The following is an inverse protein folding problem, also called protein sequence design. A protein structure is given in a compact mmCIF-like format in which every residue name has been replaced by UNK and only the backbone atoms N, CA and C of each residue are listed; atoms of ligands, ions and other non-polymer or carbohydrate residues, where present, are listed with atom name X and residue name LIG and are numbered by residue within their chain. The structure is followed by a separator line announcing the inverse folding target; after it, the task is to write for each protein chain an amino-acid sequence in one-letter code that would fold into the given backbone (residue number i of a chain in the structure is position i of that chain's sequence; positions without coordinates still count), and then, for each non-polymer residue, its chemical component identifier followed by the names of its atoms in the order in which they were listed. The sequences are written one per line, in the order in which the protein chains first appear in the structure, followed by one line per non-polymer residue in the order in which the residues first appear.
data_IF_853834406720
#
_entry.id   IF_853834406720
#
_cell.length_a   1.000
_cell.length_b   1.000
_cell.length_c   1.000
_cell.angle_alpha   90.00
_cell.angle_beta   90.00
_cell.angle_gamma   90.00
#
_symmetry.space_group_name_H-M   'P 1'
#
loop_
_entity.id
_entity.type
_entity.pdbx_description
1 polymer ?
#
# COMPACT_ATOMS: atom_id res chain seq x y z
N UNK A 1 -18.05 1.61 21.23
CA UNK A 1 -17.51 1.67 22.75
C UNK A 1 -16.82 0.94 23.08
N UNK A 2 -16.82 1.10 24.34
CA UNK A 2 -15.98 0.39 25.09
C UNK A 2 -15.69 0.87 26.81
N UNK A 3 -15.94 -0.73 27.31
CA UNK A 3 -16.41 -0.98 28.82
C UNK A 3 -15.09 -2.11 29.17
N UNK A 4 -14.81 -1.53 30.24
CA UNK A 4 -14.11 -1.56 31.17
C UNK A 4 -14.64 -2.34 32.14
N UNK A 5 -13.92 -3.47 32.52
CA UNK A 5 -14.79 -4.13 34.02
C UNK A 5 -13.34 -4.82 34.87
N UNK A 6 -13.87 -5.55 35.91
CA UNK A 6 -13.05 -5.80 37.13
C UNK A 6 -11.58 -4.99 37.60
N UNK A 7 -12.16 -3.85 38.17
CA UNK A 7 -11.37 -2.55 38.17
C UNK A 7 -10.09 -2.37 36.74
N UNK A 8 -10.68 -2.30 35.51
CA UNK A 8 -10.47 -1.92 34.22
C UNK A 8 -9.19 -3.09 34.24
N UNK A 9 -8.96 -4.51 34.40
CA UNK A 9 -8.47 -5.44 34.22
C UNK A 9 -8.72 -5.68 32.96
N UNK A 10 -10.12 -5.82 32.77
CA UNK A 10 -10.49 -6.73 31.28
C UNK A 10 -11.47 -5.26 30.41
N UNK A 11 -10.88 -4.78 29.12
CA UNK A 11 -11.33 -4.02 28.25
C UNK A 11 -11.96 -5.04 27.28
N UNK A 12 -13.75 -4.61 26.52
CA UNK A 12 -13.85 -5.00 25.75
C UNK A 12 -14.35 -3.71 24.50
N UNK A 13 -14.14 -3.42 24.08
CA UNK A 13 -14.50 -2.49 22.57
C UNK A 13 -15.33 -3.92 21.95
N UNK A 14 -16.32 -2.75 21.35
CA UNK A 14 -17.66 -3.00 20.16
C UNK A 14 -17.28 -1.88 19.17
N UNK A 15 -17.44 -2.27 18.36
CA UNK A 15 -16.96 -1.56 16.61
C UNK A 15 -18.14 -1.92 15.71
N UNK A 16 -18.61 -0.53 15.32
CA UNK A 16 -19.36 -0.82 13.56
C UNK A 16 -18.53 0.64 12.84
N UNK A 17 -18.63 0.33 11.66
CA UNK A 17 -18.25 1.44 10.78
C UNK A 17 -19.40 0.44 9.25
N UNK A 18 -19.46 2.02 8.54
CA UNK A 18 -20.29 1.48 7.18
C UNK A 18 -19.76 2.78 6.18
N UNK A 19 -19.62 2.17 5.02
CA UNK A 19 -18.90 3.20 4.24
C UNK A 19 -19.94 3.23 2.76
N UNK A 20 -20.23 4.30 2.23
CA UNK A 20 -21.42 4.39 0.60
C UNK A 20 -20.67 5.02 0.09
N UNK A 21 -20.31 4.28 -1.34
CA UNK A 21 -19.61 4.99 -2.44
C UNK A 21 -20.41 5.03 -3.54
N UNK A 22 -20.55 6.12 -4.54
CA UNK A 22 -21.56 6.19 -5.83
C UNK A 22 -20.83 6.63 -6.43
N UNK A 23 -20.12 6.55 -7.53
CA UNK A 23 -19.24 6.86 -8.65
C UNK A 23 -19.89 6.95 -9.70
N UNK A 24 -20.05 8.01 -10.44
CA UNK A 24 -19.88 8.18 -12.18
C UNK A 24 -18.94 8.30 -12.65
N UNK A 25 -18.68 6.94 -13.70
CA UNK A 25 -17.18 7.18 -14.57
C UNK A 25 -17.29 7.46 -16.07
N UNK A 26 -15.92 7.61 -16.72
CA UNK A 26 -16.55 7.45 -18.48
C UNK A 26 -14.95 7.01 -18.54
N UNK A 27 -15.37 5.95 -18.97
CA UNK A 27 -14.20 5.47 -19.50
C UNK A 27 -13.94 5.42 -21.28
N UNK A 28 -14.76 6.27 -21.99
CA UNK A 28 -14.98 5.93 -23.63
C UNK A 28 -13.22 6.72 -24.26
N UNK A 29 -12.97 5.83 -25.22
CA UNK A 29 -12.12 6.11 -26.39
C UNK A 29 -13.19 7.01 -27.59
N UNK A 30 -12.01 7.45 -27.96
CA UNK A 30 -13.04 8.22 -29.37
C UNK A 30 -14.03 8.62 -29.34
N UNK A 31 -14.48 9.15 -27.53
CA UNK A 31 -15.88 10.19 -27.36
C UNK A 31 -16.50 9.17 -27.37
N UNK A 32 -16.81 8.17 -27.32
CA UNK A 32 -18.39 7.26 -27.08
C UNK A 32 -18.93 7.31 -26.09
N UNK A 33 -20.16 8.05 -26.53
CA UNK A 33 -21.23 8.22 -25.88
C UNK A 33 -21.65 7.35 -24.94
N UNK A 34 -21.59 6.28 -25.24
CA UNK A 34 -22.13 5.09 -24.19
C UNK A 34 -20.99 4.34 -23.14
N UNK A 35 -19.95 5.69 -23.11
CA UNK A 35 -19.00 4.60 -22.25
C UNK A 35 -19.12 5.36 -20.69
N UNK A 36 -20.55 5.88 -20.54
CA UNK A 36 -20.16 6.55 -18.92
C UNK A 36 -20.89 4.75 -18.43
N UNK A 37 -20.04 4.78 -17.01
CA UNK A 37 -20.38 3.94 -15.97
C UNK A 37 -20.78 4.46 -14.76
N UNK A 38 -21.18 3.42 -13.77
CA UNK A 38 -21.87 3.99 -12.51
C UNK A 38 -21.67 3.00 -11.29
N UNK A 39 -21.08 3.52 -10.60
CA UNK A 39 -20.74 2.32 -9.08
C UNK A 39 -21.57 2.75 -8.35
N UNK A 40 -21.54 1.56 -7.68
CA UNK A 40 -22.12 1.55 -6.20
C UNK A 40 -21.26 0.71 -5.52
N UNK A 41 -20.81 0.90 -4.47
CA UNK A 41 -20.29 -0.04 -3.09
C UNK A 41 -20.44 0.80 -2.06
N UNK A 42 -20.89 -0.26 -1.05
CA UNK A 42 -21.44 -0.59 0.16
C UNK A 42 -20.48 -1.47 0.60
N UNK A 43 -19.78 -0.71 1.98
CA UNK A 43 -19.03 -1.99 3.28
C UNK A 43 -19.12 -1.32 4.35
N UNK A 44 -19.80 -2.72 5.32
CA UNK A 44 -19.80 -2.78 6.64
C UNK A 44 -19.04 -3.48 7.61
N UNK A 45 -18.76 -3.12 8.50
CA UNK A 45 -18.28 -4.41 9.32
C UNK A 45 -18.39 -3.59 10.62
N UNK A 46 -18.66 -4.60 11.46
CA UNK A 46 -19.13 -4.58 13.06
C UNK A 46 -17.96 -5.87 13.59
N UNK A 47 -17.69 -5.37 14.65
CA UNK A 47 -16.92 -6.61 15.50
C UNK A 47 -16.92 -6.08 17.23
N UNK A 48 -16.20 -7.16 17.95
CA UNK A 48 -15.91 -6.87 19.16
C UNK A 48 -14.50 -7.56 19.41
N UNK A 49 -13.50 -6.58 20.40
CA UNK A 49 -12.57 -7.53 20.85
C UNK A 49 -12.49 -7.26 22.60
N UNK A 50 -12.11 -8.66 23.04
CA UNK A 50 -11.75 -8.67 24.52
C UNK A 50 -10.28 -8.69 24.43
N UNK A 51 -9.76 -7.79 25.65
CA UNK A 51 -8.64 -7.73 26.18
C UNK A 51 -8.27 -7.96 27.61
N UNK A 52 -7.78 -8.97 27.87
CA UNK A 52 -7.24 -9.27 29.23
C UNK A 52 -6.02 -9.38 29.75
N UNK A 53 -5.38 -8.84 30.82
CA UNK A 53 -4.18 -8.94 31.26
C UNK A 53 -4.21 -9.93 32.33
N UNK A 54 -2.98 -10.52 31.92
CA UNK A 54 -3.20 -11.84 33.33
C UNK A 54 -1.47 -11.25 33.82
N UNK A 55 -1.18 -11.58 35.02
CA UNK A 55 -0.25 -11.15 35.88
C UNK A 55 0.84 -12.05 35.81
N UNK A 56 0.51 -13.14 35.43
CA UNK A 56 1.39 -14.35 34.89
C UNK A 56 0.83 -15.44 34.02
N UNK A 57 1.30 -15.24 32.80
CA UNK A 57 0.39 -16.67 31.93
C UNK A 57 1.44 -17.71 31.45
N UNK A 58 1.42 -18.80 32.35
CA UNK A 58 3.25 -19.78 31.40
C UNK A 58 4.18 -19.20 32.72
N UNK A 59 4.93 -18.05 32.08
CA UNK A 59 6.27 -18.16 31.77
C UNK A 59 6.32 -16.30 32.86
N UNK A 60 5.41 -16.15 32.05
CA UNK A 60 5.90 -14.38 32.02
C UNK A 60 4.41 -13.78 31.97
N UNK A 61 4.13 -12.30 32.42
CA UNK A 61 2.98 -11.59 32.49
C UNK A 61 2.69 -11.34 30.90
N UNK A 62 1.34 -11.29 30.79
CA UNK A 62 1.30 -11.23 29.69
C UNK A 62 -0.32 -10.78 28.97
N UNK A 63 -0.76 -10.20 28.00
CA UNK A 63 -2.14 -9.90 27.64
C UNK A 63 -2.55 -10.50 26.27
N UNK A 64 -3.84 -11.35 26.69
CA UNK A 64 -4.52 -11.82 26.03
C UNK A 64 -5.84 -11.18 25.00
N UNK A 65 -5.31 -10.98 23.43
CA UNK A 65 -6.81 -10.47 22.78
C UNK A 65 -7.77 -11.58 21.81
N UNK A 66 -8.56 -11.65 22.45
CA UNK A 66 -9.78 -12.09 21.39
C UNK A 66 -10.43 -11.60 20.94
N UNK A 67 -10.93 -11.49 19.72
CA UNK A 67 -12.13 -11.11 19.11
C UNK A 67 -12.42 -11.70 17.91
N UNK A 68 -13.79 -11.35 17.29
CA UNK A 68 -14.77 -11.82 15.93
C UNK A 68 -15.11 -10.35 15.28
N UNK A 69 -15.21 -10.71 14.27
CA UNK A 69 -15.34 -9.29 13.50
C UNK A 69 -16.34 -10.22 12.11
N UNK A 70 -17.48 -9.30 11.38
CA UNK A 70 -18.04 -9.62 10.41
C UNK A 70 -17.71 -8.46 9.54
N UNK A 71 -17.30 -8.45 8.17
CA UNK A 71 -17.19 -7.44 7.25
C UNK A 71 -18.06 -8.23 6.34
N UNK A 72 -18.89 -7.06 5.27
CA UNK A 72 -19.83 -7.23 4.42
C UNK A 72 -19.23 -6.42 3.39
N UNK A 73 -19.57 -6.12 2.60
CA UNK A 73 -19.32 -5.40 1.12
C UNK A 73 -19.98 -5.93 0.17
N UNK A 74 -20.63 -5.03 -0.63
CA UNK A 74 -21.68 -5.31 -1.58
C UNK A 74 -21.29 -4.44 -3.23
N UNK A 75 -20.50 -4.51 -3.80
CA UNK A 75 -20.74 -3.82 -5.17
C UNK A 75 -21.30 -4.31 -6.51
N UNK A 76 -21.88 -2.93 -6.91
CA UNK A 76 -22.41 -2.82 -8.10
C UNK A 76 -21.83 -1.72 -8.94
N UNK A 77 -21.22 -2.61 -10.40
CA UNK A 77 -20.97 -1.73 -11.38
C UNK A 77 -21.25 -1.98 -12.71
N UNK A 78 -21.58 -0.45 -13.53
CA UNK A 78 -21.96 -1.21 -14.76
C UNK A 78 -21.90 0.17 -15.75
N UNK A 79 -21.87 -0.08 -16.89
CA UNK A 79 -21.10 0.46 -17.96
C UNK A 79 -21.85 -0.45 -19.10
N UNK A 80 -23.45 -0.03 -18.97
CA UNK A 80 -24.53 -0.58 -20.14
C UNK A 80 -23.98 -0.40 -21.65
N UNK A 81 -23.19 0.60 -21.91
CA UNK A 81 -22.94 0.76 -23.59
C UNK A 81 -21.87 -0.33 -24.03
N UNK A 82 -21.14 -1.12 -22.74
CA UNK A 82 -20.34 -2.27 -23.06
C UNK A 82 -21.22 -3.66 -22.00
N UNK A 83 -21.75 -3.63 -22.18
CA UNK A 83 -22.76 -4.59 -21.14
C UNK A 83 -22.03 -5.26 -20.24
N UNK A 84 -21.21 -4.16 -19.56
CA UNK A 84 -20.46 -4.50 -18.17
C UNK A 84 -21.22 -4.43 -17.11
N UNK A 85 -21.51 -5.52 -16.38
CA UNK A 85 -21.94 -5.21 -15.29
C UNK A 85 -21.70 -6.69 -14.39
N UNK A 86 -21.22 -6.08 -13.43
CA UNK A 86 -20.91 -6.68 -11.97
C UNK A 86 -21.07 -6.41 -10.88
N UNK A 87 -22.06 -7.33 -10.33
CA UNK A 87 -22.75 -7.21 -9.08
C UNK A 87 -22.30 -8.55 -8.41
N UNK A 88 -21.25 -7.71 -6.98
CA UNK A 88 -20.60 -8.64 -5.92
C UNK A 88 -21.12 -8.74 -4.61
N UNK A 89 -21.31 -9.65 -3.87
CA UNK A 89 -21.92 -9.38 -2.47
C UNK A 89 -20.56 -10.42 -1.69
N UNK A 90 -20.26 -10.11 -1.13
CA UNK A 90 -19.10 -10.99 -0.31
C UNK A 90 -19.37 -10.85 1.06
N UNK A 91 -19.22 -11.55 2.55
CA UNK A 91 -19.25 -11.61 3.40
C UNK A 91 -18.19 -12.11 3.99
N UNK A 92 -17.43 -12.08 4.84
CA UNK A 92 -16.50 -11.94 5.68
C UNK A 92 -16.72 -12.09 6.66
N UNK A 93 -16.91 -13.76 7.71
CA UNK A 93 -16.51 -13.87 9.33
C UNK A 93 -15.14 -14.01 9.71
N UNK A 94 -14.53 -13.49 10.95
CA UNK A 94 -13.88 -13.69 11.11
C UNK A 94 -13.08 -13.69 12.77
N UNK A 95 -12.43 -14.51 13.03
CA UNK A 95 -12.28 -14.69 14.65
C UNK A 95 -10.52 -14.55 14.90
N UNK A 96 -10.33 -14.03 16.04
CA UNK A 96 -9.01 -14.11 16.17
C UNK A 96 -8.50 -14.22 17.91
N UNK A 97 -7.42 -14.62 18.03
CA UNK A 97 -6.86 -15.21 19.49
C UNK A 97 -5.41 -14.47 18.93
N UNK A 98 -4.70 -13.86 20.38
CA UNK A 98 -3.24 -13.76 20.09
C UNK A 98 -2.44 -13.36 21.79
N UNK A 99 -1.75 -14.07 22.15
CA UNK A 99 -1.10 -13.85 23.64
C UNK A 99 0.21 -12.86 23.57
N UNK A 100 0.55 -11.59 24.37
CA UNK A 100 1.70 -11.12 24.22
C UNK A 100 2.35 -11.38 25.87
N UNK A 101 3.36 -12.45 25.77
CA UNK A 101 4.16 -11.92 26.54
C UNK A 101 5.22 -11.23 26.71
N UNK A 102 5.84 -10.24 28.00
CA UNK A 102 6.32 -9.27 27.86
C UNK A 102 6.74 -9.01 29.05
N UNK A 103 7.68 -8.82 29.26
CA UNK A 103 8.85 -7.88 30.25
C UNK A 103 10.12 -7.01 29.51
N UNK A 104 10.63 -5.96 30.55
CA UNK A 104 11.60 -5.02 29.91
C UNK A 104 12.74 -5.79 29.05
N UNK A 105 12.95 -6.89 28.85
CA UNK A 105 13.85 -7.52 27.78
C UNK A 105 13.39 -8.09 26.59
N UNK A 106 12.11 -9.45 26.90
CA UNK A 106 11.55 -9.85 26.05
C UNK A 106 10.03 -9.66 25.82
N UNK A 107 9.88 -9.49 24.37
CA UNK A 107 8.37 -9.64 24.19
C UNK A 107 7.96 -10.77 23.11
N UNK A 108 7.22 -11.66 23.33
CA UNK A 108 6.89 -12.50 22.69
C UNK A 108 5.20 -12.60 22.04
N UNK A 109 4.76 -12.30 21.01
CA UNK A 109 4.11 -12.54 20.43
C UNK A 109 3.30 -13.54 19.54
N UNK A 110 2.18 -14.45 20.11
CA UNK A 110 1.89 -15.49 19.20
C UNK A 110 0.47 -15.37 19.00
N UNK A 111 0.00 -15.24 17.27
CA UNK A 111 -1.70 -15.35 17.73
C UNK A 111 -2.38 -15.84 15.76
N UNK A 112 -3.43 -16.18 15.91
CA UNK A 112 -3.83 -16.66 14.70
C UNK A 112 -5.17 -16.24 14.68
N UNK A 113 -5.42 -16.00 13.04
CA UNK A 113 -6.51 -15.32 12.68
C UNK A 113 -7.03 -16.33 11.62
N UNK A 114 -8.88 -16.59 11.86
CA UNK A 114 -9.42 -17.56 11.24
C UNK A 114 -10.53 -16.82 10.19
N UNK A 115 -10.51 -16.80 8.75
CA UNK A 115 -11.17 -15.66 8.31
C UNK A 115 -12.40 -16.69 7.60
N UNK A 116 -13.21 -17.36 7.16
CA UNK A 116 -14.82 -17.27 6.44
C UNK A 116 -14.70 -16.23 5.53
N UNK A 117 -14.55 -16.54 4.13
CA UNK A 117 -14.49 -15.52 3.30
C UNK A 117 -16.15 -16.39 2.22
N UNK A 118 -17.12 -15.82 1.39
CA UNK A 118 -18.28 -16.07 0.76
C UNK A 118 -17.44 -16.61 -0.39
N UNK A 119 -16.74 -16.21 -1.22
CA UNK A 119 -15.97 -16.36 -2.64
C UNK A 119 -15.34 -18.05 -2.18
N UNK A 120 -14.36 -17.97 -0.71
CA UNK A 120 -13.60 -19.50 -0.50
C UNK A 120 -13.84 -20.14 0.22
N UNK A 121 -13.86 -21.83 -0.51
CA UNK A 121 -14.71 -22.96 0.32
C UNK A 121 -14.14 -23.04 1.46
N UNK A 122 -12.72 -22.91 1.84
CA UNK A 122 -12.20 -23.23 2.88
C UNK A 122 -11.74 -21.90 3.82
N UNK A 123 -12.03 -21.91 5.08
CA UNK A 123 -11.48 -21.07 6.06
C UNK A 123 -9.92 -20.94 5.60
N UNK A 124 -9.55 -19.64 6.09
CA UNK A 124 -8.53 -19.11 6.22
C UNK A 124 -7.92 -19.00 7.37
N UNK A 125 -6.71 -19.76 7.14
CA UNK A 125 -6.04 -19.32 8.60
C UNK A 125 -4.64 -18.98 8.74
N UNK A 126 -4.45 -17.62 9.56
CA UNK A 126 -3.55 -16.66 9.28
C UNK A 126 -2.88 -16.23 10.78
N UNK A 127 -1.40 -17.21 10.83
CA UNK A 127 -0.65 -17.51 12.21
C UNK A 127 -0.04 -16.17 12.08
N UNK A 128 0.43 -15.65 13.33
CA UNK A 128 1.47 -14.49 13.19
C UNK A 128 2.18 -14.89 14.84
N UNK A 129 3.24 -14.59 14.19
CA UNK A 129 4.85 -14.69 15.62
C UNK A 129 5.33 -12.95 15.71
N UNK A 130 5.64 -12.90 17.01
CA UNK A 130 6.91 -11.69 17.01
C UNK A 130 7.45 -12.13 18.23
N UNK A 131 8.86 -11.64 17.94
CA UNK A 131 9.77 -11.81 19.04
C UNK A 131 10.35 -10.20 19.17
N UNK A 132 10.71 -9.97 20.39
CA UNK A 132 11.27 -8.58 20.61
C UNK A 132 12.52 -9.28 21.37
N UNK A 133 13.37 -8.34 21.36
CA UNK A 133 14.73 -8.59 22.60
C UNK A 133 14.82 -7.35 22.62
N UNK A 134 15.26 -6.56 24.23
CA UNK A 134 15.97 -5.50 24.07
C UNK A 134 16.94 -5.62 24.97
N UNK A 135 18.24 -6.12 24.74
CA UNK A 135 19.11 -6.29 25.61
C UNK A 135 20.17 -5.38 26.46
N UNK A 136 19.44 -3.91 25.92
CA UNK A 136 19.77 -2.88 26.76
C UNK A 136 18.62 -1.68 26.44
N UNK A 137 18.85 -0.39 26.90
CA UNK A 137 17.96 0.50 26.37
C UNK A 137 18.12 1.11 25.10
N UNK A 138 19.39 0.67 24.65
CA UNK A 138 20.03 1.46 23.47
C UNK A 138 20.07 0.00 22.07
N UNK A 139 19.31 -1.43 21.94
CA UNK A 139 19.14 -1.93 21.31
C UNK A 139 17.84 -2.40 21.64
N UNK A 140 17.21 -2.83 20.43
CA UNK A 140 15.95 -3.65 20.27
C UNK A 140 15.76 -3.94 19.09
N UNK A 141 15.75 -5.49 19.05
CA UNK A 141 16.35 -6.90 18.25
C UNK A 141 14.37 -7.15 17.97
N UNK A 142 14.40 -7.58 16.46
CA UNK A 142 12.82 -8.26 16.43
C UNK A 142 12.65 -8.67 15.49
N UNK A 143 11.76 -10.24 15.64
CA UNK A 143 11.80 -10.75 14.29
C UNK A 143 10.44 -11.38 14.17
N UNK A 144 9.63 -11.29 13.36
CA UNK A 144 8.54 -11.28 12.68
C UNK A 144 8.28 -12.27 11.93
N UNK A 145 7.21 -12.98 11.82
CA UNK A 145 6.78 -14.07 11.02
C UNK A 145 5.15 -13.68 10.97
N UNK A 146 4.22 -13.21 9.75
CA UNK A 146 3.20 -13.15 9.36
C UNK A 146 3.00 -13.62 8.33
N UNK A 147 1.21 -14.25 8.04
CA UNK A 147 0.81 -14.20 6.29
C UNK A 147 -0.14 -13.16 6.67
N UNK A 148 -0.91 -13.75 4.96
CA UNK A 148 -1.72 -12.69 4.44
C UNK A 148 -2.44 -13.55 3.21
N UNK A 149 -3.79 -13.02 3.09
CA UNK A 149 -4.03 -13.60 2.10
C UNK A 149 -4.90 -12.38 1.17
N UNK A 150 -5.24 -12.53 -0.27
CA UNK A 150 -5.65 -11.47 -1.33
C UNK A 150 -7.43 -12.43 -1.93
N UNK A 151 -8.35 -12.33 -1.85
CA UNK A 151 -9.60 -13.17 -2.00
C UNK A 151 -9.52 -12.89 -3.87
N UNK A 152 -10.36 -14.14 -4.22
CA UNK A 152 -10.60 -14.24 -5.89
C UNK A 152 -11.83 -13.25 -5.76
N UNK A 153 -11.98 -11.64 -5.82
CA UNK A 153 -13.02 -10.95 -6.39
C UNK A 153 -12.73 -9.93 -7.52
N UNK A 154 -13.58 -9.30 -7.61
CA UNK A 154 -13.62 -7.80 -8.84
C UNK A 154 -13.01 -6.93 -7.44
N UNK A 155 -12.30 -6.23 -8.00
CA UNK A 155 -11.22 -5.29 -7.71
C UNK A 155 -11.58 -3.99 -8.96
N UNK A 156 -11.40 -2.95 -8.35
CA UNK A 156 -11.23 -1.22 -9.24
C UNK A 156 -10.72 -1.23 -10.13
N UNK A 157 -9.54 -1.89 -10.52
CA UNK A 157 -8.87 -2.57 -11.92
C UNK A 157 -9.58 -2.96 -13.26
N UNK A 158 -10.66 -3.95 -12.46
CA UNK A 158 -12.32 -4.71 -13.54
C UNK A 158 -12.45 -4.01 -13.68
N UNK A 159 -13.01 -2.66 -12.99
CA UNK A 159 -13.89 -1.64 -13.67
C UNK A 159 -13.54 -1.06 -14.83
N UNK A 160 -12.21 -0.92 -15.28
CA UNK A 160 -11.89 -0.58 -16.26
C UNK A 160 -12.16 -1.24 -17.69
N UNK A 161 -13.70 -0.66 -18.61
CA UNK A 161 -13.74 -1.16 -19.55
C UNK A 161 -12.70 -1.04 -20.97
N UNK A 162 -12.04 0.58 -20.79
CA UNK A 162 -11.14 0.80 -21.99
C UNK A 162 -9.67 0.85 -21.62
N UNK A 163 -9.05 0.25 -22.53
CA UNK A 163 -7.82 0.46 -22.33
C UNK A 163 -6.30 0.76 -23.56
N UNK A 164 -5.43 0.62 -23.62
CA UNK A 164 -4.45 1.30 -24.73
C UNK A 164 -5.21 1.38 -25.96
N UNK A 165 -5.27 2.56 -26.79
CA UNK A 165 -5.62 2.30 -27.89
C UNK A 165 -7.61 2.63 -28.04
N UNK A 166 -8.17 2.66 -26.82
CA UNK A 166 -9.47 2.56 -26.97
C UNK A 166 -9.92 1.00 -27.64
N UNK A 167 -9.75 0.16 -27.08
CA UNK A 167 -9.87 -1.10 -27.21
C UNK A 167 -10.71 -1.65 -26.03
N UNK A 168 -11.87 -2.15 -26.22
CA UNK A 168 -12.86 -2.23 -25.20
C UNK A 168 -12.79 -3.49 -24.36
N UNK A 169 -12.58 -3.73 -23.03
CA UNK A 169 -11.83 -4.90 -22.66
C UNK A 169 -12.50 -5.45 -21.47
N UNK A 170 -13.22 -6.02 -21.14
CA UNK A 170 -13.89 -6.81 -20.13
C UNK A 170 -12.92 -7.83 -19.14
N UNK A 171 -12.81 -8.01 -17.88
CA UNK A 171 -11.90 -8.83 -17.02
C UNK A 171 -12.95 -9.42 -16.34
N UNK A 172 -12.50 -11.10 -16.86
CA UNK A 172 -13.66 -12.35 -16.14
C UNK A 172 -12.10 -12.79 -14.80
N UNK A 173 -13.41 -13.64 -14.25
CA UNK A 173 -12.50 -14.38 -13.07
C UNK A 173 -12.27 -16.07 -13.28
N UNK A 174 -11.05 -16.71 -13.44
CA UNK A 174 -10.87 -18.10 -14.39
C UNK A 174 -11.82 -19.19 -13.65
N UNK A 175 -12.28 -19.75 -13.47
CA UNK A 175 -13.16 -20.86 -12.90
C UNK A 175 -11.86 -21.49 -11.88
N UNK A 176 -12.50 -22.00 -10.94
CA UNK A 176 -11.58 -21.88 -9.63
C UNK A 176 -10.64 -21.26 -9.60
N UNK A 177 -10.62 -19.74 -9.47
CA UNK A 177 -9.32 -18.99 -8.76
C UNK A 177 -9.05 -19.49 -7.74
N UNK A 178 -8.37 -19.21 -7.25
CA UNK A 178 -7.79 -19.40 -5.98
C UNK A 178 -7.17 -18.05 -5.34
N UNK A 179 -7.31 -18.11 -4.15
CA UNK A 179 -6.92 -16.51 -3.33
C UNK A 179 -5.33 -16.78 -3.49
N UNK A 180 -4.75 -15.28 -3.23
CA UNK A 180 -3.14 -14.93 -3.20
C UNK A 180 -2.81 -15.13 -1.95
N UNK A 181 -1.58 -16.09 -1.71
CA UNK A 181 -1.10 -15.75 0.03
C UNK A 181 0.04 -15.48 0.10
N UNK A 182 0.40 -14.91 0.98
CA UNK A 182 1.48 -15.12 1.38
C UNK A 182 2.18 -15.54 2.93
N UNK A 183 3.73 -15.11 2.78
CA UNK A 183 4.12 -15.52 4.33
C UNK A 183 5.21 -14.55 3.76
N UNK A 184 5.17 -13.76 5.14
CA UNK A 184 6.42 -12.79 5.62
C UNK A 184 7.29 -13.32 6.58
N UNK A 185 8.65 -13.05 6.32
CA UNK A 185 9.71 -12.75 7.78
C UNK A 185 10.38 -11.54 7.21
N UNK A 186 10.94 -10.89 8.78
CA UNK A 186 11.11 -10.05 9.37
C UNK A 186 12.13 -10.04 9.79
N UNK A 187 13.67 -9.56 10.43
CA UNK A 187 14.40 -9.18 10.71
C UNK A 187 15.35 -8.11 11.29
N UNK A 188 14.77 -7.27 12.52
CA UNK A 188 15.58 -5.86 12.53
C UNK A 188 16.15 -5.37 14.00
N UNK A 189 16.81 -4.49 13.70
CA UNK A 189 17.58 -4.51 14.72
C UNK A 189 17.84 -2.41 14.38
N UNK A 190 17.19 -1.90 16.16
CA UNK A 190 16.71 -0.52 16.08
C UNK A 190 18.04 -0.37 17.32
N UNK A 191 18.75 0.81 16.98
CA UNK A 191 20.04 1.28 17.70
C UNK A 191 20.03 2.40 17.78
N UNK A 192 19.46 2.97 19.39
CA UNK A 192 19.33 4.40 19.91
C UNK A 192 21.17 4.64 20.79
N UNK A 193 21.59 5.81 20.01
CA UNK A 193 23.29 6.21 20.57
C UNK A 193 22.92 8.21 20.88
N UNK A 194 23.99 7.94 21.49
CA UNK A 194 23.99 9.94 21.84
C UNK A 194 25.52 9.66 22.06
N UNK A 195 25.48 10.74 20.48
CA UNK A 195 26.79 11.76 20.51
C UNK A 195 27.30 13.28 21.22
N UNK A 196 27.51 13.35 21.93
CA UNK A 196 27.76 14.21 23.04
C UNK A 196 25.89 14.77 23.14
N UNK A 197 25.39 16.13 22.37
CA UNK A 197 24.15 16.21 22.28
C UNK A 197 23.06 15.85 21.13
N UNK A 198 23.60 14.93 20.30
CA UNK A 198 23.05 14.46 19.14
C UNK A 198 22.74 13.39 19.48
N UNK A 199 21.10 12.96 19.75
CA UNK A 199 20.58 11.99 19.60
C UNK A 199 20.34 11.47 18.26
N UNK A 200 20.89 9.85 17.83
CA UNK A 200 20.50 9.40 16.84
C UNK A 200 19.80 7.79 16.81
N UNK A 201 19.18 7.49 16.12
CA UNK A 201 18.73 6.11 16.10
C UNK A 201 18.95 5.85 14.49
N UNK A 202 19.43 4.80 14.42
CA UNK A 202 19.11 3.44 13.12
C UNK A 202 18.59 2.58 13.60
N UNK A 203 17.89 2.22 12.30
CA UNK A 203 17.12 0.90 11.77
C UNK A 203 17.73 0.36 10.66
N UNK A 204 17.74 -1.29 11.00
CA UNK A 204 17.99 -1.94 9.98
C UNK A 204 17.24 -3.29 10.17
N UNK A 205 16.73 -3.54 9.03
CA UNK A 205 15.92 -4.47 8.35
C UNK A 205 15.66 -4.90 7.15
N UNK A 206 15.88 -6.62 7.47
CA UNK A 206 16.12 -7.20 6.18
C UNK A 206 14.53 -8.03 6.28
N UNK A 207 14.10 -8.30 5.03
CA UNK A 207 12.49 -8.77 5.05
C UNK A 207 12.54 -9.60 3.90
N UNK A 208 11.79 -10.90 3.65
CA UNK A 208 11.77 -11.74 2.91
C UNK A 208 9.98 -12.09 2.97
N UNK A 209 9.23 -11.74 1.51
CA UNK A 209 8.26 -12.35 1.31
C UNK A 209 7.63 -12.98 0.22
N UNK A 210 7.17 -14.46 0.47
CA UNK A 210 6.75 -15.56 -0.68
C UNK A 210 5.36 -15.02 -1.01
N UNK A 211 4.91 -14.93 -2.19
CA UNK A 211 3.88 -15.12 -2.62
C UNK A 211 3.45 -16.32 -3.79
N UNK A 212 2.02 -16.50 -3.56
CA UNK A 212 1.89 -17.54 -4.07
C UNK A 212 0.20 -17.70 -4.55
N UNK A 213 -0.18 -18.03 -5.68
CA UNK A 213 -0.97 -18.26 -6.72
C UNK A 213 -1.17 -16.17 -6.85
N UNK A 214 -0.49 -15.60 -7.19
CA UNK A 214 -0.48 -14.48 -7.91
C UNK A 214 -1.47 -14.43 -8.80
N UNK A 215 -2.19 -13.21 -8.81
CA UNK A 215 -3.26 -13.19 -9.73
C UNK A 215 -2.13 -12.14 -11.01
N UNK A 216 -2.23 -13.22 -12.18
CA UNK A 216 -2.28 -12.38 -13.03
C UNK A 216 -3.48 -12.66 -14.16
N UNK A 217 -3.11 -11.74 -15.35
CA UNK A 217 -4.25 -11.34 -16.18
C UNK A 217 -3.33 -11.93 -18.15
N UNK A 218 -4.51 -12.56 -18.16
CA UNK A 218 -4.20 -13.46 -19.85
C UNK A 218 -5.09 -12.81 -20.93
N UNK A 219 -5.32 -12.94 -21.97
CA UNK A 219 -6.05 -12.23 -22.91
C UNK A 219 -6.95 -13.50 -23.56
N UNK A 220 -7.93 -14.29 -23.53
CA UNK A 220 -8.32 -14.58 -24.26
C UNK A 220 -8.20 -15.07 -26.26
N UNK A 221 -8.90 -16.10 -26.43
CA UNK A 221 -8.73 -15.75 -28.05
C UNK A 221 -10.09 -15.41 -28.42
N UNK A 222 -10.26 -14.15 -29.85
CA UNK A 222 -11.36 -14.30 -29.78
C UNK A 222 -12.23 -12.87 -29.09
N UNK A 223 -13.12 -12.20 -29.76
CA UNK A 223 -13.85 -11.41 -29.01
C UNK A 223 -15.20 -11.87 -28.35
N UNK A 224 -15.36 -11.54 -27.11
CA UNK A 224 -17.08 -11.72 -26.90
C UNK A 224 -18.16 -11.48 -27.63
N UNK A 225 -19.62 -11.71 -27.02
CA UNK A 225 -20.62 -11.23 -28.00
C UNK A 225 -20.79 -9.93 -28.35
N UNK A 226 -20.10 -9.31 -27.81
CA UNK A 226 -20.63 -7.92 -27.94
C UNK A 226 -19.33 -7.23 -28.83
N UNK A 227 -18.22 -7.84 -28.97
CA UNK A 227 -16.74 -7.43 -29.77
C UNK A 227 -16.13 -6.81 -29.00
N UNK A 228 -15.69 -7.11 -27.49
CA UNK A 228 -15.19 -6.56 -26.64
C UNK A 228 -13.50 -7.52 -25.69
N UNK A 229 -12.67 -7.65 -26.09
CA UNK A 229 -11.49 -8.30 -25.45
C UNK A 229 -11.49 -8.89 -23.97
N UNK A 230 -11.37 -10.16 -23.95
CA UNK A 230 -12.01 -10.74 -22.73
C UNK A 230 -10.36 -11.11 -22.13
N UNK A 231 -10.09 -10.06 -20.64
CA UNK A 231 -8.82 -10.98 -20.09
C UNK A 231 -9.25 -11.68 -18.96
N UNK A 232 -8.90 -12.80 -19.00
CA UNK A 232 -9.33 -13.66 -17.43
C UNK A 232 -8.23 -13.33 -16.61
N UNK A 233 -8.36 -13.22 -15.07
CA UNK A 233 -7.57 -13.60 -14.41
C UNK A 233 -7.34 -14.61 -13.42
N UNK A 234 -6.04 -15.42 -13.76
CA UNK A 234 -5.93 -16.33 -13.25
C UNK A 234 -4.72 -16.54 -12.18
N UNK A 235 -4.34 -17.81 -11.78
CA UNK A 235 -3.41 -18.13 -10.63
C UNK A 235 -2.19 -18.13 -11.78
N UNK A 236 -1.39 -17.10 -11.81
CA UNK A 236 0.04 -17.32 -12.04
C UNK A 236 1.21 -18.02 -11.19
N UNK A 237 2.48 -18.08 -11.51
CA UNK A 237 3.47 -19.04 -11.05
C UNK A 237 3.78 -18.90 -9.57
N UNK A 238 3.38 -17.56 -8.55
CA UNK A 238 3.89 -16.75 -8.09
C UNK A 238 5.46 -15.76 -7.83
N UNK A 239 5.43 -15.16 -6.52
CA UNK A 239 6.51 -13.81 -6.59
C UNK A 239 6.74 -14.05 -5.17
N UNK A 240 8.48 -13.25 -5.41
CA UNK A 240 8.93 -13.42 -4.26
C UNK A 240 9.70 -11.92 -4.37
N UNK A 241 9.79 -11.20 -2.61
CA UNK A 241 9.92 -10.11 -2.74
C UNK A 241 11.17 -10.24 -1.07
N UNK A 242 12.40 -9.51 -1.68
CA UNK A 242 13.70 -9.59 -0.47
C UNK A 242 14.25 -8.35 -0.58
N UNK A 243 14.44 -7.83 0.56
CA UNK A 243 15.39 -6.74 0.79
C UNK A 243 15.61 -6.09 2.01
N UNK A 244 16.27 -4.94 2.17
CA UNK A 244 16.79 -4.24 3.69
C UNK A 244 16.12 -2.98 3.58
N UNK A 245 15.58 -2.52 4.28
CA UNK A 245 15.49 -1.14 4.76
C UNK A 245 16.38 -0.47 5.81
N UNK A 246 16.56 0.29 5.76
CA UNK A 246 17.66 1.47 6.45
C UNK A 246 17.25 2.72 6.81
N UNK A 247 16.81 2.59 7.77
CA UNK A 247 16.76 4.21 7.98
C UNK A 247 17.74 4.54 9.55
N UNK A 248 17.96 6.11 9.12
CA UNK A 248 18.70 6.72 10.27
C UNK A 248 17.99 8.32 10.36
N UNK A 249 17.98 8.73 12.06
CA UNK A 249 17.29 9.87 12.36
C UNK A 249 18.18 10.55 13.25
N UNK A 250 18.49 11.69 13.12
CA UNK A 250 19.48 12.44 13.98
C UNK A 250 18.73 13.53 14.75
N UNK A 251 19.10 13.87 16.41
CA UNK A 251 18.54 14.94 16.69
C UNK A 251 19.53 15.43 17.26
N UNK A 252 19.75 17.02 16.52
CA UNK A 252 20.90 17.78 16.93
C UNK A 252 20.58 18.62 18.02
N UNK A 253 19.56 18.83 17.93
CA UNK A 253 18.79 20.00 18.95
C UNK A 253 17.39 20.02 18.98
N UNK A 254 16.24 21.02 20.05
CA UNK A 254 15.34 20.68 20.00
C UNK A 254 14.91 21.40 18.90
N UNK A 255 15.25 22.01 18.08
CA UNK A 255 15.29 23.01 17.11
C UNK A 255 15.80 22.46 15.55
N UNK A 256 16.70 20.95 15.64
CA UNK A 256 16.91 20.44 14.23
C UNK A 256 16.80 19.17 14.08
N UNK A 257 16.38 18.37 13.35
CA UNK A 257 16.18 16.99 13.29
C UNK A 257 16.28 16.81 11.42
N UNK A 258 16.98 15.44 11.55
CA UNK A 258 16.87 15.10 10.49
C UNK A 258 16.74 13.30 10.07
N UNK A 259 16.00 13.31 9.57
CA UNK A 259 15.70 11.79 9.34
C UNK A 259 16.02 11.14 7.62
N UNK A 260 16.23 10.03 7.40
CA UNK A 260 16.24 9.33 6.08
C UNK A 260 16.18 7.60 6.34
N UNK A 261 15.93 7.51 5.33
CA UNK A 261 15.70 6.05 4.44
C UNK A 261 15.67 5.70 3.06
N UNK A 262 17.24 4.29 3.16
CA UNK A 262 16.86 3.82 2.17
C UNK A 262 16.03 2.02 2.12
N UNK A 263 15.94 1.68 0.76
CA UNK A 263 15.00 0.26 0.72
C UNK A 263 15.71 -0.06 -0.48
N UNK A 264 16.37 -1.29 0.06
CA UNK A 264 16.95 -1.89 -1.10
C UNK A 264 16.46 -3.07 -1.66
N UNK A 265 15.79 -3.74 -2.62
CA UNK A 265 14.80 -4.85 -2.89
C UNK A 265 15.13 -5.53 -4.14
N UNK A 266 14.62 -6.52 -3.95
CA UNK A 266 14.43 -7.53 -5.32
C UNK A 266 12.97 -8.14 -5.47
N UNK A 267 12.47 -7.69 -6.79
CA UNK A 267 10.83 -8.36 -6.45
C UNK A 267 10.69 -9.11 -8.34
N UNK A 268 10.48 -10.84 -7.87
CA UNK A 268 10.78 -11.33 -8.98
C UNK A 268 9.50 -12.44 -8.44
N UNK A 269 9.05 -12.91 -10.08
CA UNK A 269 8.16 -14.23 -10.07
C UNK A 269 9.09 -15.58 -10.26
N UNK A 270 8.68 -16.02 -9.99
CA UNK A 270 8.92 -17.23 -9.45
C UNK A 270 9.59 -18.26 -11.00
N UNK A 271 8.47 -18.00 -11.97
CA UNK A 271 9.01 -17.99 -13.55
C UNK A 271 8.32 -16.94 -14.22
N UNK A 272 9.01 -16.58 -15.53
CA UNK A 272 8.76 -15.61 -16.21
C UNK A 272 7.22 -15.83 -16.42
N UNK A 273 6.39 -14.66 -16.37
CA UNK A 273 4.64 -14.72 -16.91
C UNK A 273 5.03 -13.92 -18.06
N UNK A 274 3.91 -14.03 -18.73
CA UNK A 274 3.66 -13.59 -19.90
C UNK A 274 2.94 -12.77 -19.96
N UNK A 275 3.17 -11.24 -20.53
CA UNK A 275 2.68 -9.71 -20.20
C UNK A 275 2.07 -9.27 -20.65
N UNK A 276 2.28 -9.90 -22.49
CA UNK A 276 1.99 -9.27 -23.36
C UNK A 276 1.16 -10.59 -24.24
N UNK A 277 0.13 -10.30 -25.16
CA UNK A 277 -0.77 -10.82 -25.60
C UNK A 277 0.20 -11.31 -27.04
N UNK A 278 0.95 -10.86 -27.20
CA UNK A 278 2.15 -10.95 -28.47
C UNK A 278 2.90 -12.17 -27.84
N UNK A 279 3.23 -13.40 -28.39
CA UNK A 279 4.02 -14.35 -27.91
C UNK A 279 5.35 -14.15 -28.36
N UNK A 280 5.54 -13.20 -29.44
CA UNK A 280 6.90 -12.94 -29.52
C UNK A 280 7.64 -12.20 -28.54
N UNK A 281 7.42 -11.18 -27.55
CA UNK A 281 7.23 -10.72 -26.69
C UNK A 281 7.88 -11.64 -25.63
N UNK A 282 8.97 -11.69 -25.41
CA UNK A 282 9.70 -12.50 -24.17
C UNK A 282 8.72 -12.01 -22.77
N UNK A 283 8.55 -13.23 -22.40
CA UNK A 283 8.23 -13.51 -21.27
C UNK A 283 9.37 -12.60 -19.78
N UNK A 284 8.78 -11.90 -19.04
CA UNK A 284 9.39 -11.60 -17.67
C UNK A 284 9.01 -11.70 -16.51
N UNK A 285 10.54 -12.08 -16.00
CA UNK A 285 10.89 -12.54 -13.96
C UNK A 285 10.72 -11.14 -13.39
N UNK A 286 11.22 -10.16 -13.84
CA UNK A 286 10.59 -9.10 -12.91
C UNK A 286 9.37 -8.41 -12.61
N UNK A 287 9.35 -8.21 -11.25
CA UNK A 287 7.88 -7.43 -11.32
C UNK A 287 7.86 -6.48 -11.77
N UNK A 288 6.95 -5.73 -12.34
CA UNK A 288 6.74 -4.45 -12.99
C UNK A 288 6.34 -3.60 -11.55
N UNK A 289 6.57 -2.07 -11.92
CA UNK A 289 6.42 -1.15 -11.06
C UNK A 289 7.13 -1.22 -9.58
N UNK A 290 7.82 -1.76 -9.69
CA UNK A 290 8.65 -2.23 -8.78
C UNK A 290 10.07 -1.85 -8.40
N UNK A 291 10.69 -0.69 -8.15
CA UNK A 291 11.93 0.07 -8.07
C UNK A 291 13.06 -1.14 -7.01
N UNK A 292 14.36 -1.12 -8.30
CA UNK A 292 14.78 -1.96 -6.86
C UNK A 292 15.49 -1.14 -5.93
N UNK A 293 15.54 0.44 -5.51
CA UNK A 293 16.05 0.89 -5.17
C UNK A 293 14.96 2.33 -4.73
N UNK A 294 14.75 2.65 -3.67
CA UNK A 294 14.08 3.72 -3.30
C UNK A 294 14.29 4.57 -2.15
N UNK A 295 13.87 5.67 -1.49
CA UNK A 295 14.55 6.27 -0.63
C UNK A 295 13.54 7.57 -0.07
N UNK A 296 13.85 8.06 1.18
CA UNK A 296 13.48 9.74 1.34
C UNK A 296 14.38 10.01 2.80
N UNK A 297 14.46 11.40 2.28
CA UNK A 297 15.08 12.10 3.34
C UNK A 297 13.83 13.30 4.07
N UNK A 298 13.99 13.74 5.14
CA UNK A 298 13.10 15.25 5.89
C UNK A 298 14.02 15.38 6.61
N UNK A 299 13.87 17.32 6.43
CA UNK A 299 14.75 17.92 7.43
C UNK A 299 13.91 19.20 7.62
N UNK A 300 13.71 19.43 9.69
CA UNK A 300 13.27 19.86 9.96
C UNK A 300 14.15 21.15 10.99
N UNK A 301 13.58 22.34 10.68
CA UNK A 301 14.78 23.37 11.93
C UNK A 301 13.56 24.39 11.88
N UNK A 302 13.55 24.27 13.23
CA UNK A 302 13.43 25.51 13.85
C UNK A 302 14.09 26.90 14.09
N UNK A 303 14.37 27.55 12.80
CA UNK A 303 15.08 28.79 12.65
C UNK A 303 14.92 29.80 14.09
N UNK A 304 14.07 29.61 14.50
CA UNK A 304 13.41 30.62 15.66
C UNK A 304 12.10 30.55 16.17
N UNK A 305 11.72 30.82 17.07
CA UNK A 305 10.66 30.39 17.62
C UNK A 305 9.02 30.30 16.79
N UNK A 306 9.41 31.22 15.87
CA UNK A 306 8.62 31.53 14.81
C UNK A 306 8.90 31.14 13.73
N UNK A 307 9.91 31.10 13.04
CA UNK A 307 10.04 30.56 11.80
C UNK A 307 10.73 29.11 11.73
N UNK A 308 9.96 28.57 11.26
CA UNK A 308 10.76 27.21 10.94
C UNK A 308 10.49 26.88 9.45
N UNK A 309 11.84 25.95 9.05
CA UNK A 309 12.08 25.52 7.74
C UNK A 309 11.95 23.94 7.84
N UNK A 310 11.02 23.31 6.53
CA UNK A 310 11.29 21.81 6.37
C UNK A 310 11.72 21.59 4.99
N UNK A 311 12.49 20.50 4.98
CA UNK A 311 12.69 19.78 3.37
C UNK A 311 12.87 18.73 3.02
N UNK A 312 12.04 18.20 2.22
CA UNK A 312 11.85 16.65 2.05
C UNK A 312 12.62 16.43 0.63
N UNK A 313 12.55 14.68 0.57
CA UNK A 313 13.61 14.66 -0.71
C UNK A 313 12.93 12.90 -1.03
N UNK A 314 12.31 12.57 -2.03
CA UNK A 314 12.08 11.80 -2.05
C UNK A 314 13.01 10.78 -3.37
N UNK A 315 13.41 9.61 -3.45
CA UNK A 315 14.23 8.95 -4.55
C UNK A 315 13.74 7.76 -5.12
N UNK A 316 13.37 7.63 -6.36
CA UNK A 316 12.93 6.51 -7.09
C UNK A 316 14.01 5.91 -8.02
N UNK A 317 14.00 4.55 -7.49
CA UNK A 317 15.40 4.36 -8.85
C UNK A 317 14.70 3.59 -10.09
N UNK A 318 15.15 3.10 -11.09
CA UNK A 318 15.00 2.53 -12.24
C UNK A 318 14.12 1.24 -11.65
N UNK A 319 12.77 1.25 -12.80
CA UNK A 319 11.95 0.26 -12.39
C UNK A 319 11.23 -0.10 -13.94
N UNK A 320 11.15 -1.52 -14.32
CA UNK A 320 10.66 -1.70 -15.36
C UNK A 320 8.94 -1.71 -15.42
N UNK A 321 8.61 -1.38 -16.21
CA UNK A 321 6.96 -0.79 -17.06
C UNK A 321 6.82 -1.38 -18.12
N UNK A 322 5.51 -1.45 -18.35
CA UNK A 322 4.86 -1.74 -19.43
C UNK A 322 4.78 -0.54 -20.28
N UNK A 323 5.03 -0.90 -22.08
CA UNK A 323 4.50 0.08 -22.40
C UNK A 323 3.62 -0.42 -23.58
N UNK A 324 2.83 -0.42 -23.69
CA UNK A 324 1.62 -1.42 -24.75
C UNK A 324 1.95 -0.70 -26.22
N UNK A 325 1.42 -1.55 -27.40
CA UNK A 325 1.40 -0.92 -28.60
C UNK A 325 0.61 0.10 -28.61
N UNK A 326 0.71 0.96 -29.25
CA UNK A 326 0.02 2.29 -29.71
C UNK A 326 0.47 3.35 -30.29
N UNK A 327 0.40 4.85 -30.02
CA UNK A 327 0.86 5.84 -30.25
C UNK A 327 2.53 6.04 -29.81
N UNK A 328 2.58 5.73 -28.77
CA UNK A 328 4.48 5.59 -28.39
C UNK A 328 5.16 4.33 -29.13
N UNK A 329 4.57 3.27 -29.71
CA UNK A 329 5.49 2.08 -30.17
C UNK A 329 4.61 1.25 -30.68
N UNK A 330 5.14 1.07 -31.76
CA UNK A 330 4.66 -0.33 -33.05
C UNK A 330 4.61 -1.71 -32.14
N UNK A 331 5.57 -1.99 -30.92
CA UNK A 331 5.35 -3.07 -30.21
C UNK A 331 4.87 -3.26 -28.44
N UNK A 332 4.56 -4.37 -28.05
CA UNK A 332 4.72 -4.15 -26.44
C UNK A 332 6.12 -4.16 -26.30
N UNK A 333 6.96 -3.35 -25.25
CA UNK A 333 7.68 -3.47 -24.20
C UNK A 333 7.90 -3.05 -23.19
N UNK A 334 8.97 -4.27 -22.55
CA UNK A 334 9.64 -3.73 -21.36
C UNK A 334 10.03 -2.76 -20.62
N UNK A 335 10.04 -1.40 -20.62
CA UNK A 335 10.64 -0.65 -20.62
C UNK A 335 11.33 -0.34 -18.97
N UNK A 336 12.75 0.34 -19.21
CA UNK A 336 13.63 0.67 -17.96
C UNK A 336 13.45 2.26 -17.67
N UNK A 337 12.52 2.48 -16.85
CA UNK A 337 12.17 4.03 -16.12
C UNK A 337 13.27 4.82 -15.85
N UNK A 338 13.91 5.70 -16.26
CA UNK A 338 14.86 6.35 -15.79
C UNK A 338 14.42 6.44 -13.95
N UNK A 339 15.58 7.66 -12.94
CA UNK A 339 15.21 7.51 -11.52
C UNK A 339 14.75 9.17 -11.96
N UNK A 340 14.03 9.00 -10.69
CA UNK A 340 13.50 9.96 -10.28
C UNK A 340 13.83 10.96 -8.88
N UNK A 341 14.18 12.07 -9.03
CA UNK A 341 14.34 12.70 -7.49
C UNK A 341 13.47 13.83 -7.39
N UNK A 342 12.56 13.75 -6.18
CA UNK A 342 11.52 14.98 -5.87
C UNK A 342 11.94 15.09 -4.79
N UNK A 343 12.18 17.00 -4.50
CA UNK A 343 12.73 17.35 -3.68
C UNK A 343 11.67 18.90 -3.47
N UNK A 344 11.22 19.26 -2.03
CA UNK A 344 10.43 19.61 -2.17
C UNK A 344 11.02 20.82 -0.58
N UNK A 345 10.56 22.32 -0.71
CA UNK A 345 11.08 23.20 1.08
C UNK A 345 10.20 23.76 1.12
N UNK A 346 9.78 24.06 2.26
CA UNK A 346 8.60 25.03 2.92
C UNK A 346 9.27 25.45 3.96
N UNK A 347 8.93 27.10 3.88
CA UNK A 347 9.42 27.73 5.12
C UNK A 347 7.80 28.36 5.91
N UNK A 348 8.18 28.09 6.97
CA UNK A 348 6.60 29.05 7.81
C UNK A 348 6.86 29.65 8.66
N UNK A 349 6.58 31.41 8.85
CA UNK A 349 6.44 32.05 10.24
C UNK A 349 5.22 32.16 10.49
N UNK A 350 4.99 31.66 12.04
CA UNK A 350 4.13 32.23 13.04
C UNK A 350 3.97 33.15 13.86
N UNK A 351 3.12 34.01 13.26
CA UNK A 351 2.52 35.18 14.13
C UNK A 351 1.51 35.33 15.04
N UNK A 352 1.75 35.58 16.57
CA UNK A 352 1.12 35.92 17.79
C UNK A 352 -0.27 36.72 17.44
N UNK A 353 -0.77 36.43 16.95
CA UNK A 353 -1.64 38.25 16.50
C UNK A 353 -2.50 38.17 18.21
N UNK A 354 -2.96 37.34 18.82
CA UNK A 354 -3.50 37.54 20.37
C UNK A 354 -2.98 36.36 20.81
N UNK A 355 -3.35 36.61 22.44
CA UNK A 355 -3.10 35.86 23.50
C UNK A 355 -3.45 34.01 23.22
N UNK A 356 -4.60 33.79 22.60
CA UNK A 356 -4.95 32.91 22.30
C UNK A 356 -4.93 32.09 20.49
N UNK A 357 -4.29 33.35 19.60
CA UNK A 357 -4.43 33.27 18.15
C UNK A 357 -3.19 33.29 17.83
N UNK A 358 -3.07 32.49 16.83
CA UNK A 358 -1.28 32.52 16.13
C UNK A 358 -1.77 31.95 14.58
N UNK A 359 -1.39 32.77 13.96
CA UNK A 359 -1.54 33.45 12.50
C UNK A 359 -0.33 32.35 11.68
N UNK A 360 -0.14 31.69 11.37
CA UNK A 360 0.84 30.79 10.67
C UNK A 360 0.61 30.83 8.79
N UNK A 361 1.34 31.76 8.18
CA UNK A 361 2.15 32.09 6.88
C UNK A 361 3.17 31.27 6.37
N UNK A 362 2.89 30.44 5.34
CA UNK A 362 3.65 29.46 4.65
C UNK A 362 3.79 29.55 3.43
N UNK A 363 5.24 29.92 3.03
CA UNK A 363 5.46 29.66 1.81
C UNK A 363 6.37 28.13 1.33
N UNK A 364 5.78 27.69 -0.21
CA UNK A 364 6.90 26.21 -0.53
C UNK A 364 6.99 26.03 -1.79
N UNK A 365 8.11 25.53 -2.38
CA UNK A 365 8.38 25.19 -3.56
C UNK A 365 8.12 23.54 -3.34
N UNK A 366 7.41 22.44 -3.98
CA UNK A 366 7.39 21.20 -4.38
C UNK A 366 8.56 20.78 -5.70
N UNK A 367 8.77 19.77 -5.65
CA UNK A 367 9.66 19.14 -7.20
C UNK A 367 10.77 20.21 -7.46
N UNK A 368 11.42 21.31 -6.67
CA UNK A 368 12.44 21.81 -6.67
C UNK A 368 13.36 21.76 -8.17
N UNK A 369 13.21 20.35 -8.77
CA UNK A 369 14.76 19.61 -9.42
C UNK A 369 13.54 19.92 -10.78
N UNK A 370 12.26 20.17 -10.91
CA UNK A 370 11.36 19.43 -11.76
C UNK A 370 11.54 18.10 -12.29
N UNK A 371 11.66 17.06 -11.62
CA UNK A 371 11.83 15.94 -11.99
C UNK A 371 10.49 15.05 -11.80
N UNK A 372 10.04 15.28 -13.42
CA UNK A 372 9.02 14.23 -13.69
C UNK A 372 9.07 13.70 -14.56
N UNK A 373 7.92 13.01 -15.01
CA UNK A 373 8.06 12.00 -16.29
C UNK A 373 7.66 13.04 -17.30
N UNK A 374 8.31 12.91 -18.49
CA UNK A 374 8.31 13.48 -19.84
C UNK A 374 7.72 13.38 -20.91
N UNK A 375 7.70 11.89 -21.14
CA UNK A 375 7.91 11.08 -22.32
C UNK A 375 6.51 10.12 -22.03
N UNK A 376 5.06 11.21 -21.83
CA UNK A 376 3.91 10.33 -21.84
C UNK A 376 3.55 10.02 -23.51
N UNK A 377 3.30 9.05 -23.65
CA UNK A 377 2.34 8.96 -25.17
C UNK A 377 1.34 9.99 -25.33
N UNK A 378 1.24 9.91 -26.63
CA UNK A 378 -0.15 11.27 -26.60
C UNK A 378 -1.19 10.61 -27.80
N UNK A 379 -2.16 11.34 -27.70
CA UNK A 379 -2.92 11.42 -28.81
C UNK A 379 -3.91 10.20 -28.68
N UNK A 380 -4.78 9.44 -29.45
CA UNK A 380 -6.12 9.21 -29.39
C UNK A 380 -5.92 7.42 -29.00
N UNK A 381 -4.95 6.74 -29.20
CA UNK A 381 -4.10 5.48 -29.59
C UNK A 381 -2.88 5.32 -28.41
N UNK A 382 -2.53 6.27 -27.33
CA UNK A 382 -1.76 6.23 -26.49
C UNK A 382 -2.14 5.21 -25.42
N UNK A 383 -0.78 4.55 -25.02
CA UNK A 383 -0.87 3.94 -23.84
C UNK A 383 -1.06 4.64 -22.47
N UNK A 384 -2.56 4.68 -22.22
CA UNK A 384 -2.89 5.54 -20.72
C UNK A 384 -2.48 5.13 -19.39
N UNK A 385 -1.87 3.85 -19.75
CA UNK A 385 -1.13 2.95 -18.55
C UNK A 385 0.30 3.39 -18.69
N UNK A 386 1.28 4.13 -19.21
CA UNK A 386 2.09 4.13 -19.34
C UNK A 386 3.00 5.57 -18.36
N UNK A 387 2.62 5.48 -17.47
CA UNK A 387 2.60 6.61 -16.43
C UNK A 387 3.16 5.89 -14.88
N UNK A 388 4.64 6.17 -14.91
CA UNK A 388 4.94 5.67 -13.74
C UNK A 388 5.80 6.55 -13.16
N UNK A 389 6.06 8.04 -13.22
CA UNK A 389 6.85 8.98 -12.62
C UNK A 389 6.39 9.93 -12.35
N UNK A 390 6.54 10.65 -11.20
CA UNK A 390 5.74 12.29 -10.50
C UNK A 390 5.41 12.47 -11.84
N UNK A 391 3.77 12.82 -11.48
CA UNK A 391 2.86 13.49 -12.88
C UNK A 391 2.82 15.39 -12.53
N UNK A 392 3.66 15.29 -11.61
CA UNK A 392 3.04 17.40 -11.19
C UNK A 392 4.45 17.88 -11.15
N UNK A 393 4.67 19.04 -12.22
CA UNK A 393 5.80 19.74 -12.20
C UNK A 393 6.29 20.10 -10.92
N UNK A 394 7.09 21.36 -11.26
CA UNK A 394 7.27 22.05 -10.04
C UNK A 394 6.48 22.78 -9.86
N UNK A 395 6.14 22.81 -8.45
CA UNK A 395 4.79 23.96 -7.90
C UNK A 395 5.22 24.91 -6.74
N UNK A 396 4.91 26.29 -7.03
CA UNK A 396 5.09 26.78 -5.72
C UNK A 396 3.27 27.19 -4.97
N UNK A 397 3.44 27.02 -4.07
CA UNK A 397 2.11 26.60 -3.06
C UNK A 397 2.51 27.92 -1.97
N UNK A 398 1.70 28.90 -1.14
CA UNK A 398 1.26 29.56 -0.43
C UNK A 398 0.20 29.12 0.96
N UNK A 399 0.46 28.88 2.00
CA UNK A 399 -0.57 28.75 2.40
C UNK A 399 -0.93 29.73 4.22
N UNK A 400 -2.05 29.80 4.31
CA UNK A 400 -2.15 30.47 5.78
C UNK A 400 -3.44 29.67 6.89
N UNK A 401 -2.72 29.45 8.03
CA UNK A 401 -3.18 28.73 8.80
C UNK A 401 -4.02 29.35 10.17
N UNK A 402 -4.86 29.26 10.78
CA UNK A 402 -4.86 30.15 11.91
C UNK A 402 -5.28 28.78 13.24
N UNK A 403 -4.51 29.03 14.01
CA UNK A 403 -4.84 27.92 15.58
C UNK A 403 -5.59 29.18 16.73
N UNK A 404 -6.38 28.99 17.17
CA UNK A 404 -6.90 29.33 18.35
C UNK A 404 -6.85 28.59 19.59
#
# INVERSE_FOLDING_TARGET
FDLWMRDRRDHLSVFAATQATRRKSYYGSEMDPNAYGRTSDVVATAGSQWTHPFDRLLFMPSELVAGVEYSFNRLHDVTLGYDHDILQTVNIYSAYLQNEWRNEKWGFLVGARVDKHSLIHKAIVSPRLNIRFNPSDNFNFRASYSTGFRSPQAYDEDFHVAIVGGERVVTVLAPGLKQESSQSVSVSADMYHRFGNVQTNLLVEGFFTDLRNVFALRQLDGLDANGNAVLERYNGSGASVAGVNIEAKAVFSNHFDVQGGVTLQRSRYKKPEQWSDNPDVPAEKRMFRTPDVYGYLTANWEITHSLRATVTGTATGPMLVQHMEGSGTDVDLAVRTQSFFDASAKLAYTFRVFNRVNLEISAGVSNIFNSYQSDFDKGPKRDSGYIYGPSLPRCVNIGASIRI
#
